data_IF_602954816061
#
_entry.id   IF_602954816061
#
_cell.length_a   1.000
_cell.length_b   1.000
_cell.length_c   1.000
_cell.angle_alpha   90.00
_cell.angle_beta   90.00
_cell.angle_gamma   90.00
#
_symmetry.space_group_name_H-M   'P 1'
#
loop_
_entity.id
_entity.type
_entity.pdbx_description
1 polymer ?
#
# COMPACT_ATOMS: atom_id res chain seq x y z
N UNK A 1 -4.15 0.67 4.03
CA UNK A 1 -5.01 1.01 2.96
C UNK A 1 -4.34 0.76 1.29
N UNK A 2 -4.22 -0.11 0.38
CA UNK A 2 -3.83 -0.10 -0.87
C UNK A 2 -4.94 -0.15 -1.74
N UNK A 3 -5.08 0.85 -2.66
CA UNK A 3 -6.39 1.66 -3.41
C UNK A 3 -5.49 1.44 -5.00
N UNK A 4 -6.27 1.23 -5.95
CA UNK A 4 -5.37 0.90 -7.57
C UNK A 4 -6.39 -0.79 -7.97
N UNK A 5 -6.50 -0.50 -9.46
CA UNK A 5 -6.39 -1.91 -9.90
C UNK A 5 -5.62 -2.95 -9.53
N UNK A 6 -6.42 -3.90 -9.19
CA UNK A 6 -5.75 -5.34 -9.14
C UNK A 6 -5.43 -5.86 -10.51
N UNK A 7 -4.14 -5.96 -10.49
CA UNK A 7 -3.32 -6.13 -11.78
C UNK A 7 -1.51 -6.55 -11.11
N UNK A 8 -0.73 -6.96 -12.01
CA UNK A 8 0.77 -7.18 -11.63
C UNK A 8 1.10 -6.04 -12.14
N UNK A 9 0.68 -4.58 -12.59
CA UNK A 9 1.30 -3.53 -12.06
C UNK A 9 1.59 -2.93 -10.85
N UNK A 10 0.25 -3.11 -10.08
CA UNK A 10 -0.01 -2.42 -8.98
C UNK A 10 0.88 -2.88 -7.58
N UNK A 11 1.37 -4.55 -8.10
CA UNK A 11 2.20 -5.08 -7.26
C UNK A 11 1.50 -5.53 -5.81
N UNK A 12 0.15 -5.62 -5.43
CA UNK A 12 -0.56 -6.29 -4.42
C UNK A 12 0.01 -7.44 -3.67
N UNK A 13 0.20 -8.44 -4.79
CA UNK A 13 0.76 -9.78 -4.34
C UNK A 13 2.32 -9.40 -3.91
N UNK A 14 3.19 -8.80 -4.13
CA UNK A 14 4.26 -8.10 -3.16
C UNK A 14 4.38 -7.57 -1.54
N UNK A 15 2.69 -7.12 -1.70
CA UNK A 15 2.16 -6.49 -0.28
C UNK A 15 1.93 -7.64 0.44
N UNK A 16 1.06 -8.47 -0.43
CA UNK A 16 0.44 -9.69 0.20
C UNK A 16 1.74 -10.67 1.14
N UNK A 17 2.97 -10.24 0.58
CA UNK A 17 3.96 -11.44 0.42
C UNK A 17 4.60 -10.90 2.02
N UNK A 18 4.48 -9.37 1.64
CA UNK A 18 5.22 -8.24 3.04
C UNK A 18 4.23 -8.42 4.26
N UNK A 19 3.40 -9.01 3.85
CA UNK A 19 1.68 -8.68 4.86
C UNK A 19 2.20 -9.92 6.08
N UNK A 20 2.53 -10.98 5.61
CA UNK A 20 2.67 -11.88 6.94
C UNK A 20 4.12 -11.15 8.38
N UNK A 21 4.94 -10.45 8.02
CA UNK A 21 5.89 -9.56 8.51
C UNK A 21 5.15 -8.68 9.36
N UNK A 22 4.29 -7.96 8.65
CA UNK A 22 3.84 -6.66 8.87
C UNK A 22 2.83 -7.10 10.08
N UNK A 23 2.00 -8.26 9.76
CA UNK A 23 0.99 -9.03 10.94
C UNK A 23 1.57 -9.12 11.83
N UNK A 24 3.09 -10.15 12.11
CA UNK A 24 4.05 -10.86 13.03
C UNK A 24 4.28 -9.41 14.25
N UNK A 25 4.54 -8.37 13.24
CA UNK A 25 4.81 -7.06 14.31
C UNK A 25 3.91 -6.81 14.70
N UNK A 26 2.95 -6.12 14.00
CA UNK A 26 1.85 -5.37 14.55
C UNK A 26 0.41 -6.15 14.13
N UNK A 27 0.66 -6.99 15.37
CA UNK A 27 -0.58 -8.45 15.72
C UNK A 27 -2.66 -7.50 15.21
N UNK A 28 -2.50 -6.01 15.19
CA UNK A 28 -3.41 -5.65 15.09
C UNK A 28 -3.70 -5.40 13.81
N UNK A 29 -2.60 -5.43 12.80
CA UNK A 29 -3.02 -4.51 11.59
C UNK A 29 -4.28 -5.23 10.73
N UNK A 30 -4.63 -4.39 9.57
CA UNK A 30 -5.35 -4.85 8.82
C UNK A 30 -4.81 -4.18 7.26
N UNK A 31 -5.33 -4.99 5.99
CA UNK A 31 -4.95 -4.45 5.37
C UNK A 31 -6.23 -4.72 4.14
N UNK A 32 -6.49 -3.20 3.99
CA UNK A 32 -7.70 -3.47 2.67
C UNK A 32 -7.17 -2.70 1.14
N UNK A 33 -7.91 -3.74 0.42
CA UNK A 33 -7.14 -3.90 -1.06
C UNK A 33 -8.72 -3.34 -1.59
N UNK A 34 -8.50 -2.04 -1.93
CA UNK A 34 -9.44 -1.02 -2.84
C UNK A 34 -9.27 -0.99 -4.30
N UNK A 35 -10.30 -1.44 -4.77
CA UNK A 35 -10.41 -1.46 -5.95
C UNK A 35 -10.80 -3.18 -6.83
N UNK A 36 -10.53 -3.29 -8.23
CA UNK A 36 -10.92 -4.81 -8.61
C UNK A 36 -9.80 -4.81 -9.97
N UNK A 37 -9.58 -5.79 -10.44
CA UNK A 37 -8.58 -6.07 -11.90
C UNK A 37 -8.72 -7.40 -12.10
N UNK A 38 -8.05 -8.15 -13.11
CA UNK A 38 -7.44 -9.85 -13.74
C UNK A 38 -7.18 -10.22 -12.21
N UNK A 39 -6.30 -9.68 -11.54
CA UNK A 39 -5.77 -10.50 -10.32
C UNK A 39 -5.99 -10.68 -8.88
N UNK A 40 -7.58 -10.03 -9.46
CA UNK A 40 -8.60 -10.36 -8.11
C UNK A 40 -8.67 -11.76 -7.33
N UNK A 41 -9.11 -12.71 -8.51
CA UNK A 41 -9.43 -13.95 -7.69
C UNK A 41 -7.90 -14.82 -7.41
N UNK A 42 -6.57 -14.28 -7.56
CA UNK A 42 -5.62 -14.98 -7.41
C UNK A 42 -5.00 -14.22 -6.01
N UNK A 43 -5.37 -12.81 -5.70
CA UNK A 43 -5.17 -12.26 -4.89
C UNK A 43 -5.82 -12.43 -3.50
N UNK A 44 -7.28 -13.02 -3.72
CA UNK A 44 -8.04 -13.62 -2.77
C UNK A 44 -7.41 -14.78 -2.23
N UNK A 45 -7.50 -15.85 -3.18
CA UNK A 45 -6.46 -16.95 -2.65
C UNK A 45 -5.90 -16.84 -2.19
N UNK A 46 -4.44 -16.05 -1.80
CA UNK A 46 -3.53 -16.02 -1.64
C UNK A 46 -3.53 -15.36 0.01
N UNK A 47 -4.65 -14.64 0.38
CA UNK A 47 -4.97 -13.59 1.07
C UNK A 47 -5.15 -13.93 2.30
N UNK A 48 -4.28 -13.73 3.83
CA UNK A 48 -4.90 -14.09 4.86
C UNK A 48 -5.84 -13.34 5.65
N UNK A 49 -6.46 -13.59 6.42
CA UNK A 49 -7.70 -13.37 7.43
C UNK A 49 -7.43 -11.49 7.53
N UNK A 50 -6.64 -11.32 7.92
CA UNK A 50 -6.45 -9.52 7.91
C UNK A 50 -6.47 -9.09 6.69
N UNK A 51 -6.57 -9.35 5.49
CA UNK A 51 -7.05 -9.19 4.56
C UNK A 51 -8.46 -8.48 3.91
N UNK A 52 -9.00 -8.05 3.81
CA UNK A 52 -9.94 -7.18 3.32
C UNK A 52 -10.25 -6.65 1.88
N UNK A 53 -10.87 -7.78 0.65
CA UNK A 53 -10.82 -7.05 -0.52
C UNK A 53 -12.44 -6.29 -0.40
N UNK A 54 -12.26 -4.69 -0.82
CA UNK A 54 -13.45 -3.68 -0.69
C UNK A 54 -13.99 -3.42 -1.87
N UNK A 55 -13.17 -4.48 -3.15
CA UNK A 55 -14.02 -4.20 -4.54
C UNK A 55 -13.62 -2.82 -4.79
N UNK A 56 -14.17 -2.39 -6.52
CA UNK A 56 -14.07 -0.56 -6.83
C UNK A 56 -15.31 -0.32 -6.10
N UNK A 57 -14.81 1.25 -5.93
CA UNK A 57 -15.56 2.63 -5.11
C UNK A 57 -15.50 3.46 -6.17
N UNK A 58 -16.85 4.27 -5.97
CA UNK A 58 -16.90 5.84 -6.48
C UNK A 58 -15.75 6.39 -5.68
N UNK A 59 -15.85 6.65 -4.19
CA UNK A 59 -15.19 7.76 -3.43
C UNK A 59 -14.34 6.50 -2.84
N UNK A 60 -12.90 6.75 -2.88
CA UNK A 60 -11.83 6.32 -2.14
C UNK A 60 -11.19 7.18 -1.24
N UNK A 61 -12.09 8.51 -0.71
CA UNK A 61 -11.70 9.31 0.42
C UNK A 61 -12.02 8.68 1.69
N UNK A 62 -12.97 8.17 2.24
CA UNK A 62 -13.48 7.70 3.15
C UNK A 62 -12.38 6.44 3.53
N UNK A 63 -12.01 5.36 2.57
CA UNK A 63 -10.82 5.07 2.59
C UNK A 63 -9.62 5.74 3.24
N UNK A 64 -9.19 6.24 2.64
CA UNK A 64 -7.89 7.13 2.96
C UNK A 64 -8.26 7.67 4.21
N UNK A 65 -9.49 8.40 4.69
CA UNK A 65 -9.48 8.65 6.03
C UNK A 65 -9.86 8.03 7.22
N UNK A 66 -9.85 7.22 6.72
CA UNK A 66 -9.74 5.77 7.91
C UNK A 66 -8.73 4.85 7.72
N UNK A 67 -7.92 5.10 7.34
CA UNK A 67 -6.65 4.41 6.97
C UNK A 67 -5.52 5.42 8.26
N UNK A 68 -4.52 4.05 8.71
CA UNK A 68 -3.39 5.05 9.39
C UNK A 68 -2.32 4.74 8.61
N UNK A 69 -2.18 4.20 7.06
CA UNK A 69 -1.21 4.25 6.15
C UNK A 69 -2.23 3.69 5.07
N UNK A 70 -1.29 4.34 4.10
CA UNK A 70 -1.72 4.39 2.52
C UNK A 70 -0.52 3.49 1.69
N UNK A 71 -0.38 2.43 0.83
CA UNK A 71 0.68 1.17 0.35
C UNK A 71 0.56 1.14 -1.02
N UNK A 72 1.81 2.09 -1.67
CA UNK A 72 1.64 1.83 -3.17
C UNK A 72 2.92 1.11 -3.41
N UNK A 73 2.31 -0.43 -3.49
CA UNK A 73 3.81 -1.74 -3.61
C UNK A 73 3.97 -1.47 -5.29
N UNK A 74 4.05 -0.40 -6.45
CA UNK A 74 3.80 -0.71 -7.75
C UNK A 74 4.86 -0.78 -7.99
N UNK A 75 5.21 -1.72 -9.68
CA UNK A 75 6.12 -2.51 -9.73
C UNK A 75 6.96 -0.86 -11.01
N UNK A 76 5.77 -0.15 -11.48
CA UNK A 76 5.82 0.86 -12.44
C UNK A 76 4.88 1.99 -12.63
N UNK A 77 4.85 2.88 -12.47
CA UNK A 77 3.62 4.34 -12.48
C UNK A 77 4.08 5.19 -13.84
N UNK A 78 3.09 5.49 -14.42
CA UNK A 78 3.28 7.12 -14.75
C UNK A 78 3.18 8.69 -14.21
N UNK A 79 1.86 8.15 -13.79
CA UNK A 79 2.06 9.33 -12.57
C UNK A 79 0.93 8.97 -11.06
N UNK A 80 1.73 8.15 -10.34
CA UNK A 80 0.88 7.48 -9.10
C UNK A 80 -0.20 8.93 -8.08
N UNK A 81 -1.44 9.00 -8.86
CA UNK A 81 -2.18 9.90 -8.24
C UNK A 81 -2.61 9.32 -6.27
N UNK A 82 -2.68 8.34 -6.47
CA UNK A 82 -3.21 7.42 -5.46
C UNK A 82 -2.17 8.02 -3.80
N UNK A 83 -1.42 7.62 -3.80
CA UNK A 83 -0.44 8.75 -2.91
C UNK A 83 -0.30 10.07 -2.95
N UNK A 84 -0.81 11.07 -3.91
CA UNK A 84 -1.06 12.45 -3.54
C UNK A 84 -2.55 12.65 -3.06
N UNK A 85 -3.41 11.41 -3.18
CA UNK A 85 -4.49 11.68 -2.41
C UNK A 85 -4.63 11.24 -1.69
N UNK A 86 -3.74 10.68 -1.37
CA UNK A 86 -3.69 9.91 0.31
C UNK A 86 -2.64 10.94 1.33
N UNK A 87 -1.81 11.73 0.93
CA UNK A 87 -1.16 12.74 1.75
C UNK A 87 -2.47 14.28 1.84
N UNK A 88 -2.91 14.41 0.55
CA UNK A 88 -4.17 15.33 0.51
C UNK A 88 -5.16 15.35 1.61
N UNK A 89 -5.35 14.41 2.06
CA UNK A 89 -6.25 14.44 3.47
C UNK A 89 -5.72 13.91 4.80
N UNK A 90 -4.19 13.55 4.61
CA UNK A 90 -3.41 13.80 5.67
C UNK A 90 -2.94 12.43 6.24
N UNK A 91 -2.60 11.33 5.12
CA UNK A 91 -2.48 9.96 6.08
C UNK A 91 -1.05 9.75 5.50
N UNK A 92 -0.07 9.40 6.19
CA UNK A 92 1.18 8.48 5.38
C UNK A 92 1.16 7.89 4.30
N UNK A 93 2.24 7.68 3.81
CA UNK A 93 2.09 6.47 2.49
C UNK A 93 3.30 5.89 2.65
N UNK A 94 3.71 4.95 2.26
CA UNK A 94 4.89 4.25 1.45
C UNK A 94 4.51 3.11 0.42
N UNK A 95 5.18 3.81 -0.88
CA UNK A 95 5.43 4.02 -1.73
C UNK A 95 6.70 2.86 -2.80
N UNK A 96 6.39 2.15 -3.21
CA UNK A 96 7.68 1.27 -4.38
C UNK A 96 8.78 2.41 -4.68
N UNK A 97 9.91 2.21 -5.15
CA UNK A 97 10.64 3.11 -5.29
C UNK A 97 10.79 3.25 -7.12
N UNK A 98 9.76 3.53 -7.61
CA UNK A 98 9.51 3.76 -9.01
C UNK A 98 9.16 5.10 -9.58
N UNK A 99 9.61 5.42 -11.00
CA UNK A 99 9.30 6.44 -11.51
C UNK A 99 7.83 6.64 -11.39
N UNK A 100 7.54 7.95 -11.32
CA UNK A 100 5.81 8.24 -11.27
C UNK A 100 5.49 8.13 -9.65
N UNK A 101 6.10 7.32 -9.00
CA UNK A 101 5.74 7.16 -7.65
C UNK A 101 6.13 7.61 -6.41
N UNK A 102 7.62 7.96 -6.42
CA UNK A 102 8.66 8.61 -5.86
C UNK A 102 8.47 9.88 -6.16
N UNK A 103 8.05 10.42 -7.01
CA UNK A 103 7.85 11.70 -7.20
C UNK A 103 6.81 12.66 -7.07
N UNK A 104 6.12 11.43 -6.22
CA UNK A 104 4.78 12.10 -4.95
C UNK A 104 4.99 12.64 -3.64
N UNK A 105 5.90 11.91 -3.33
CA UNK A 105 6.97 12.18 -1.88
C UNK A 105 7.62 13.30 -1.75
N UNK A 106 7.51 14.08 -0.81
CA UNK A 106 8.65 15.11 -0.12
C UNK A 106 9.41 14.46 -0.33
N UNK A 107 10.88 15.31 -0.28
CA UNK A 107 12.50 14.94 -0.28
C UNK A 107 12.60 14.24 1.59
N UNK A 108 12.16 14.59 2.38
CA UNK A 108 12.21 14.26 3.26
C UNK A 108 11.49 13.55 4.08
N UNK A 109 10.49 13.13 3.08
CA UNK A 109 9.56 11.51 3.30
C UNK A 109 10.50 10.56 2.72
N UNK A 110 11.31 10.22 1.72
CA UNK A 110 12.14 9.54 1.22
C UNK A 110 12.55 8.11 1.68
N UNK A 111 13.17 8.60 3.20
CA UNK A 111 13.76 7.54 3.78
C UNK A 111 13.34 6.31 3.93
N UNK A 112 12.22 6.92 5.15
CA UNK A 112 11.18 6.84 5.49
C UNK A 112 9.89 5.37 5.06
N UNK A 113 9.63 6.41 3.49
CA UNK A 113 8.30 6.10 3.18
C UNK A 113 8.49 5.38 1.62
N UNK A 114 10.04 5.34 1.21
CA UNK A 114 10.22 4.16 -0.15
C UNK A 114 11.00 3.15 0.21
N UNK A 115 10.78 1.92 -0.50
CA UNK A 115 10.88 0.53 -0.80
C UNK A 115 11.07 0.09 -2.12
N UNK A 116 12.11 -0.25 -2.33
CA UNK A 116 12.44 -1.25 -3.41
C UNK A 116 11.53 -1.96 -4.56
N UNK A 117 11.10 -1.93 -5.60
CA UNK A 117 10.43 -3.02 -5.94
C UNK A 117 10.44 -4.51 -5.95
N UNK A 118 9.55 -5.35 -6.09
CA UNK A 118 9.97 -6.82 -6.01
C UNK A 118 10.24 -7.19 -4.51
N UNK A 119 10.78 -6.21 -3.70
CA UNK A 119 11.65 -6.36 -2.24
C UNK A 119 9.80 -6.55 -1.09
N UNK A 120 9.25 -7.71 -0.38
CA UNK A 120 8.51 -7.71 0.41
C UNK A 120 9.31 -7.59 1.73
N UNK A 121 10.56 -7.50 1.89
CA UNK A 121 11.03 -7.57 2.59
C UNK A 121 11.57 -6.23 3.52
N UNK A 122 12.05 -4.82 2.54
CA UNK A 122 11.76 -3.92 2.67
C UNK A 122 10.58 -3.14 2.66
N UNK A 123 9.76 -3.69 2.25
CA UNK A 123 8.32 -3.26 2.02
C UNK A 123 7.86 -3.35 3.53
N UNK A 124 7.72 -4.68 3.75
CA UNK A 124 7.37 -5.07 5.13
C UNK A 124 7.90 -4.16 6.56
N UNK A 125 9.35 -3.79 6.24
CA UNK A 125 9.59 -2.76 7.62
C UNK A 125 9.59 -1.67 7.09
N UNK A 126 9.37 -0.62 6.24
CA UNK A 126 8.82 0.17 5.70
C UNK A 126 7.58 1.06 6.46
N UNK A 127 6.52 -0.23 6.21
CA UNK A 127 4.95 -0.59 6.74
C UNK A 127 5.01 -0.44 8.50
N UNK A 128 5.72 -1.47 8.68
CA UNK A 128 6.20 -1.51 9.90
C UNK A 128 6.19 -0.54 11.00
N UNK A 129 7.48 0.10 10.42
CA UNK A 129 7.94 1.54 11.07
C UNK A 129 7.24 2.61 11.26
N UNK A 130 6.49 2.99 9.79
CA UNK A 130 5.32 4.03 10.25
C UNK A 130 3.99 3.58 11.27
N UNK A 131 3.77 2.24 11.22
CA UNK A 131 2.83 2.01 12.06
C UNK A 131 3.02 2.01 13.41
N UNK A 132 4.21 1.91 13.72
CA UNK A 132 4.78 1.68 15.24
C UNK A 132 5.09 3.00 15.26
N UNK A 133 5.91 3.96 14.62
CA UNK A 133 6.18 5.05 15.02
C UNK A 133 4.93 6.35 14.87
N UNK A 134 3.66 5.96 14.94
CA UNK A 134 2.56 6.39 15.52
C UNK A 134 2.24 7.15 16.56
N UNK A 135 2.74 8.43 16.83
CA UNK A 135 2.85 9.76 18.25
C UNK A 135 1.76 10.27 17.70
#
# INVERSE_FOLDING_TARGET
VCVGRLCRQKGQDVLLRAWETVVRAVPGARLVLVGDGPDGDRLRAGAPPSVLFAGAVADVRPWYQAADLVVLPSRWEGMALAPLEAMACGRPVVVTDVDGARESLPPECADRCLAPPEDPAALARAVTGLLLDAD
#
